data_IF_026758831244
#
_entry.id   IF_026758831244
#
_cell.length_a   1.000
_cell.length_b   1.000
_cell.length_c   1.000
_cell.angle_alpha   90.00
_cell.angle_beta   90.00
_cell.angle_gamma   90.00
#
_symmetry.space_group_name_H-M   'P 1'
#
loop_
_entity.id
_entity.type
_entity.pdbx_description
1 polymer ?
#
# COMPACT_ATOMS: atom_id res chain seq x y z
N UNK A 1 6.53 5.38 -5.33
CA UNK A 1 7.01 5.94 -6.68
C UNK A 1 6.14 5.93 -7.56
N UNK A 2 5.38 5.29 -8.07
CA UNK A 2 4.55 5.20 -9.11
C UNK A 2 2.94 5.08 -8.52
N UNK A 3 1.59 5.28 -9.41
CA UNK A 3 0.45 5.94 -9.08
C UNK A 3 -0.42 6.52 -8.62
N UNK A 4 -1.72 6.13 -8.50
CA UNK A 4 -2.51 7.77 -8.02
C UNK A 4 -3.88 6.65 -7.91
N UNK A 5 -4.25 7.82 -7.20
CA UNK A 5 -5.74 7.42 -6.48
C UNK A 5 -6.93 7.02 -7.21
N UNK A 6 -6.82 7.10 -8.61
CA UNK A 6 -7.49 6.80 -9.78
C UNK A 6 -7.19 5.08 -10.55
N UNK A 7 -6.36 5.00 -9.79
CA UNK A 7 -5.67 3.05 -10.19
C UNK A 7 -6.10 2.45 -9.25
N UNK A 8 -7.40 2.37 -8.46
CA UNK A 8 -7.81 1.27 -7.08
C UNK A 8 -8.02 0.01 -7.98
N UNK A 9 -8.43 -0.75 -7.58
CA UNK A 9 -9.41 -1.96 -8.13
C UNK A 9 -10.91 -1.71 -7.50
N UNK A 10 -11.56 -1.51 -8.45
CA UNK A 10 -13.57 -0.95 -8.36
C UNK A 10 -13.66 -1.99 -8.03
N UNK A 11 -13.54 -3.47 -8.37
CA UNK A 11 -14.56 -4.37 -7.50
C UNK A 11 -14.32 -4.40 -5.96
N UNK A 12 -13.24 -3.97 -5.45
CA UNK A 12 -12.57 -3.34 -3.83
C UNK A 12 -13.39 -2.70 -3.19
N UNK A 13 -13.75 -1.80 -3.98
CA UNK A 13 -14.27 -0.81 -3.54
C UNK A 13 -15.91 -0.38 -3.38
N UNK A 14 -16.26 -0.89 -4.93
CA UNK A 14 -17.89 -2.02 -4.59
C UNK A 14 -18.31 -2.88 -3.54
N UNK A 15 -17.25 -3.02 -3.30
CA UNK A 15 -17.72 -4.25 -2.07
C UNK A 15 -17.61 -3.47 -0.65
N UNK A 16 -16.78 -2.69 -0.49
CA UNK A 16 -16.81 -2.09 0.68
C UNK A 16 -18.12 -1.14 0.51
N UNK A 17 -18.62 -0.30 -0.20
CA UNK A 17 -19.57 0.65 -0.18
C UNK A 17 -20.60 -0.59 -0.02
N UNK A 18 -20.74 -1.55 -0.91
CA UNK A 18 -21.80 -2.37 -0.54
C UNK A 18 -21.93 -2.81 1.06
N UNK A 19 -21.24 -2.49 1.70
CA UNK A 19 -21.41 -2.84 3.32
C UNK A 19 -21.66 -1.45 3.89
N UNK A 20 -21.86 -0.98 2.96
CA UNK A 20 -22.36 0.57 3.60
C UNK A 20 -21.18 1.50 4.27
N UNK A 21 -19.59 1.06 3.86
CA UNK A 21 -18.93 1.83 4.48
C UNK A 21 -18.14 3.38 3.48
N UNK A 22 -17.63 3.75 4.26
CA UNK A 22 -17.30 5.46 3.32
C UNK A 22 -15.91 5.06 2.99
N UNK A 23 -15.46 5.29 1.49
CA UNK A 23 -13.93 4.96 1.22
C UNK A 23 -13.32 6.18 0.84
N UNK A 24 -12.37 6.26 1.53
CA UNK A 24 -11.38 7.67 1.06
C UNK A 24 -10.37 7.24 0.31
N UNK A 25 -9.72 7.62 -1.14
CA UNK A 25 -8.61 7.10 -1.79
C UNK A 25 -8.03 8.27 -1.66
N UNK A 26 -6.48 8.19 -0.88
CA UNK A 26 -5.15 9.68 -0.98
C UNK A 26 -4.81 9.65 -1.89
N UNK A 27 -4.50 10.73 -2.59
CA UNK A 27 -3.13 10.94 -3.00
C UNK A 27 -2.02 11.11 -2.37
N UNK A 28 -0.64 10.39 -2.06
CA UNK A 28 0.35 10.92 -1.61
C UNK A 28 1.70 11.65 -2.44
N UNK A 29 2.46 12.02 -1.84
CA UNK A 29 3.77 12.47 -2.34
C UNK A 29 4.86 11.40 -2.27
N UNK A 30 5.71 11.29 -3.92
CA UNK A 30 5.95 9.92 -4.49
C UNK A 30 7.57 10.57 -4.08
N UNK A 31 8.10 9.04 -3.73
CA UNK A 31 9.28 9.12 -3.59
C UNK A 31 10.14 9.05 -5.12
N UNK A 32 11.16 9.63 -5.38
CA UNK A 32 12.25 10.04 -4.45
C UNK A 32 12.17 11.50 -3.93
N UNK A 33 11.47 12.76 -4.56
CA UNK A 33 10.75 13.61 -4.45
C UNK A 33 11.09 14.16 -2.93
N UNK A 34 10.62 13.15 -1.96
CA UNK A 34 10.68 13.28 -0.59
C UNK A 34 11.06 11.45 -0.65
N UNK A 35 11.18 11.19 1.27
CA UNK A 35 11.38 9.93 1.54
C UNK A 35 10.21 9.64 1.90
N UNK A 36 10.67 8.21 2.02
CA UNK A 36 8.91 7.21 2.46
C UNK A 36 8.14 7.98 4.17
N UNK A 37 8.70 7.95 4.67
CA UNK A 37 8.67 9.03 6.25
C UNK A 37 7.64 9.83 5.82
N UNK A 38 8.83 11.07 5.88
CA UNK A 38 7.96 12.38 5.76
C UNK A 38 7.21 12.62 4.31
N UNK A 39 6.99 11.97 3.68
CA UNK A 39 6.32 12.22 2.20
C UNK A 39 4.92 11.38 2.42
N UNK A 40 4.97 9.74 1.61
CA UNK A 40 3.53 8.84 1.62
C UNK A 40 3.73 8.63 2.98
N UNK A 41 3.95 8.17 4.04
CA UNK A 41 3.43 7.95 5.36
C UNK A 41 3.01 9.31 6.27
N UNK A 42 3.96 10.11 6.36
CA UNK A 42 3.23 11.29 6.91
C UNK A 42 2.02 11.87 6.23
N UNK A 43 1.75 11.82 4.98
CA UNK A 43 0.60 12.43 4.31
C UNK A 43 -0.73 11.23 4.40
N UNK A 44 -0.55 10.21 4.53
CA UNK A 44 -1.50 9.03 5.56
C UNK A 44 -1.96 9.35 6.62
N UNK A 45 -0.56 9.69 7.18
CA UNK A 45 -1.20 10.04 9.01
C UNK A 45 -2.25 11.23 9.01
N UNK A 46 -1.61 12.32 7.87
CA UNK A 46 -2.33 13.51 7.85
C UNK A 46 -3.72 13.45 7.70
N UNK A 47 -3.88 12.57 6.69
CA UNK A 47 -5.68 12.08 6.19
C UNK A 47 -6.39 11.38 8.01
N UNK A 48 -5.78 9.97 8.38
CA UNK A 48 -6.22 9.53 9.12
C UNK A 48 -6.52 10.95 10.73
N UNK A 49 -5.32 11.80 10.71
CA UNK A 49 -5.61 12.63 12.36
C UNK A 49 -6.69 13.81 11.16
N UNK A 50 -6.99 13.63 10.02
CA UNK A 50 -8.45 14.75 9.33
C UNK A 50 -9.72 14.24 9.64
N UNK A 51 -9.48 12.57 9.19
CA UNK A 51 -10.90 12.24 9.63
C UNK A 51 -11.26 11.77 11.00
N UNK A 52 -10.49 11.75 11.88
CA UNK A 52 -10.51 11.69 13.48
C UNK A 52 -11.15 13.23 14.10
N UNK A 53 -10.48 14.49 13.64
CA UNK A 53 -10.62 15.34 13.64
C UNK A 53 -11.75 16.23 13.06
N UNK A 54 -12.65 15.36 12.66
CA UNK A 54 -14.23 15.31 12.21
C UNK A 54 -14.31 16.29 10.43
N UNK A 55 -12.90 16.38 10.02
CA UNK A 55 -12.52 16.86 8.25
C UNK A 55 -13.86 16.20 7.67
N UNK A 56 -13.51 14.82 7.41
CA UNK A 56 -14.46 13.68 6.34
C UNK A 56 -15.89 14.02 6.67
N UNK A 57 -16.32 14.65 8.02
CA UNK A 57 -17.89 14.71 8.12
C UNK A 57 -18.16 16.17 7.99
N UNK A 58 -16.95 16.86 8.33
CA UNK A 58 -17.42 18.70 7.66
C UNK A 58 -17.55 18.31 6.14
N UNK A 59 -16.33 17.88 5.36
CA UNK A 59 -16.59 17.93 3.75
C UNK A 59 -17.67 17.38 3.38
N UNK A 60 -18.14 16.52 3.95
CA UNK A 60 -19.41 15.54 3.50
C UNK A 60 -20.32 16.21 3.18
N UNK A 61 -20.85 17.10 4.30
CA UNK A 61 -21.85 18.06 4.72
C UNK A 61 -21.64 19.37 3.84
N UNK A 62 -20.67 20.01 3.57
CA UNK A 62 -19.91 21.22 2.56
C UNK A 62 -20.73 20.46 1.50
N UNK A 63 -20.36 19.44 1.01
CA UNK A 63 -21.64 18.47 -0.44
C UNK A 63 -22.58 18.37 -0.36
N UNK A 64 -23.43 18.52 0.79
CA UNK A 64 -25.12 18.39 0.56
C UNK A 64 -25.12 17.05 1.48
N UNK A 65 -24.66 16.48 1.70
CA UNK A 65 -24.57 15.47 2.69
C UNK A 65 -24.87 15.21 4.58
N UNK A 66 -25.27 16.22 4.57
CA UNK A 66 -25.85 16.51 6.08
C UNK A 66 -26.60 14.84 6.78
N UNK A 67 -27.24 14.17 5.99
CA UNK A 67 -27.55 12.88 7.05
C UNK A 67 -26.78 11.94 7.16
N UNK A 68 -25.09 12.20 6.43
CA UNK A 68 -24.16 11.15 6.75
C UNK A 68 -23.16 11.43 7.99
N UNK A 69 -22.99 10.56 8.77
CA UNK A 69 -22.56 10.75 9.93
C UNK A 69 -21.27 9.84 9.80
N UNK A 70 -20.05 10.34 10.17
CA UNK A 70 -18.47 9.47 10.37
C UNK A 70 -18.56 8.70 11.28
N UNK A 71 -19.17 7.23 11.89
CA UNK A 71 -18.33 6.63 12.91
C UNK A 71 -16.64 6.29 13.24
N UNK A 72 -16.55 7.30 14.07
CA UNK A 72 -14.84 7.67 14.18
C UNK A 72 -14.22 6.22 14.70
N UNK A 73 -15.26 5.62 15.54
CA UNK A 73 -14.44 4.43 16.22
C UNK A 73 -14.34 2.90 15.26
N UNK A 74 -14.69 3.17 14.01
CA UNK A 74 -14.42 2.18 12.83
C UNK A 74 -13.90 2.72 11.62
N UNK A 75 -12.66 3.41 12.02
CA UNK A 75 -11.76 3.90 11.10
C UNK A 75 -11.41 2.29 10.80
N UNK A 76 -10.96 2.17 9.41
CA UNK A 76 -10.05 0.96 9.41
C UNK A 76 -9.34 1.23 8.36
N UNK A 77 -8.13 0.86 7.61
CA UNK A 77 -7.25 1.05 6.86
C UNK A 77 -6.95 -0.64 6.26
N UNK A 78 -7.14 0.02 4.67
CA UNK A 78 -6.61 -1.34 3.67
C UNK A 78 -5.61 -0.75 2.41
N UNK A 79 -5.30 -1.20 1.89
CA UNK A 79 -4.22 -0.90 0.54
C UNK A 79 -3.53 -2.59 0.43
N UNK A 80 -2.76 -2.37 -0.89
CA UNK A 80 -1.93 -3.42 -2.15
C UNK A 80 -1.22 -2.61 -2.44
N UNK A 81 0.38 -3.77 -2.03
CA UNK A 81 1.40 -3.67 -2.51
C UNK A 81 2.15 -2.23 -1.50
N UNK A 82 2.84 -1.79 -2.09
CA UNK A 82 3.06 0.06 -1.11
C UNK A 82 2.29 0.58 -0.53
N UNK A 83 0.82 0.65 -0.70
CA UNK A 83 -0.61 1.11 -0.32
C UNK A 83 -0.91 0.03 0.95
N UNK A 84 -0.07 -1.64 1.02
CA UNK A 84 -0.40 -2.14 2.01
C UNK A 84 0.60 -1.61 3.36
N UNK A 85 1.50 -1.69 2.98
CA UNK A 85 2.90 -0.45 3.56
C UNK A 85 2.31 0.88 4.33
N UNK A 86 1.48 1.51 3.56
CA UNK A 86 0.86 2.38 4.08
C UNK A 86 0.31 2.49 4.96
N UNK A 87 -0.85 1.37 4.89
CA UNK A 87 -1.77 1.06 6.00
C UNK A 87 -1.47 0.38 6.95
N UNK A 88 -0.33 -0.22 6.78
CA UNK A 88 0.53 -1.11 8.07
C UNK A 88 1.05 0.52 9.17
N UNK A 89 1.72 1.17 8.15
CA UNK A 89 2.37 2.58 8.86
C UNK A 89 1.15 3.25 10.06
N UNK A 90 -0.23 3.13 9.71
CA UNK A 90 -1.02 3.75 10.37
C UNK A 90 -0.91 2.82 11.71
N UNK A 91 -0.63 1.99 12.03
CA UNK A 91 -0.77 1.46 13.21
C UNK A 91 0.68 1.43 14.51
N UNK A 92 1.39 2.24 14.24
CA UNK A 92 2.49 2.67 14.67
C UNK A 92 2.41 4.08 15.27
N UNK A 93 3.49 4.53 15.87
CA UNK A 93 3.54 5.86 16.33
C UNK A 93 2.52 7.30 15.07
N UNK A 94 1.65 6.89 15.48
CA UNK A 94 -0.08 7.55 15.77
C UNK A 94 -0.15 7.45 16.68
N UNK A 95 -1.30 9.02 17.00
CA UNK A 95 -2.11 9.24 18.46
C UNK A 95 -2.87 8.08 18.36
N UNK A 96 -3.59 7.81 17.92
CA UNK A 96 -5.09 7.25 17.57
C UNK A 96 -4.93 6.16 16.24
N UNK A 97 -4.47 4.59 16.40
CA UNK A 97 -4.65 3.90 14.89
C UNK A 97 -6.18 3.61 14.60
N UNK A 98 -5.98 3.20 13.20
CA UNK A 98 -7.20 2.39 12.79
C UNK A 98 -7.83 1.26 13.89
N UNK A 99 -8.81 0.69 13.77
CA UNK A 99 -9.43 0.06 14.35
C UNK A 99 -9.05 -1.40 13.58
N UNK A 100 -9.02 -1.46 12.81
CA UNK A 100 -8.03 -2.67 11.68
C UNK A 100 -7.73 -2.18 10.89
N UNK A 101 -6.65 -3.06 10.46
CA UNK A 101 -5.76 -2.79 8.78
C UNK A 101 -5.84 -4.11 8.28
N UNK A 102 -6.13 -4.16 7.16
CA UNK A 102 -6.40 -5.16 5.90
C UNK A 102 -4.66 -4.78 4.98
N UNK A 103 -4.01 -5.65 4.92
CA UNK A 103 -2.80 -5.79 3.98
C UNK A 103 -2.58 -6.95 2.86
N UNK A 104 -2.96 -6.00 1.64
CA UNK A 104 -2.71 -7.36 0.86
C UNK A 104 -1.44 -6.96 -0.04
N UNK A 105 -0.70 -7.72 0.01
CA UNK A 105 0.63 -8.45 -0.25
C UNK A 105 1.71 -7.03 -0.17
N UNK A 106 1.25 -6.76 0.50
CA UNK A 106 2.54 -5.25 1.74
C UNK A 106 3.97 -5.30 1.75
N UNK A 107 4.80 -4.31 1.23
CA UNK A 107 6.27 -4.39 1.18
C UNK A 107 6.62 -4.08 2.65
N UNK A 108 6.95 -5.35 3.76
CA UNK A 108 7.14 -5.54 4.92
C UNK A 108 8.52 -6.29 4.81
N UNK A 109 9.08 -6.16 6.36
CA UNK A 109 10.46 -6.90 6.38
C UNK A 109 11.63 -6.34 5.49
N UNK A 110 11.90 -4.86 5.66
CA UNK A 110 12.53 -4.03 5.42
C UNK A 110 14.27 -4.39 5.18
N UNK A 111 14.62 -5.20 6.84
CA UNK A 111 15.65 -5.93 7.18
C UNK A 111 16.15 -6.96 6.59
N UNK A 112 14.81 -7.30 6.12
CA UNK A 112 15.35 -8.79 5.03
C UNK A 112 16.51 -8.49 4.07
N UNK A 113 17.23 -9.82 3.81
CA UNK A 113 18.00 -8.74 2.43
C UNK A 113 17.31 -9.06 0.86
N UNK A 114 16.12 -9.77 1.27
CA UNK A 114 15.52 -9.66 -0.26
C UNK A 114 15.62 -7.62 -0.84
N UNK A 115 15.44 -7.23 -0.18
CA UNK A 115 15.58 -5.57 -0.18
C UNK A 115 16.67 -5.46 -0.71
N UNK A 116 17.67 -5.73 -0.84
CA UNK A 116 19.03 -5.47 -1.48
C UNK A 116 19.65 -6.23 -2.47
N UNK A 117 18.59 -7.33 -3.13
CA UNK A 117 18.88 -8.89 -3.83
C UNK A 117 18.43 -7.75 -5.00
N UNK A 118 19.11 -7.72 -6.22
CA UNK A 118 18.36 -7.61 -7.61
C UNK A 118 17.38 -8.63 -8.03
N UNK A 119 16.52 -8.09 -8.73
CA UNK A 119 15.29 -9.04 -9.08
C UNK A 119 15.63 -9.56 -10.86
N UNK A 120 16.11 -9.97 -11.23
CA UNK A 120 16.39 -10.50 -12.27
C UNK A 120 15.21 -10.29 -13.71
N UNK A 121 14.37 -11.35 -13.37
CA UNK A 121 13.00 -11.04 -14.01
C UNK A 121 12.65 -9.47 -14.08
N UNK A 122 12.43 -8.34 -13.19
CA UNK A 122 12.64 -6.82 -13.50
C UNK A 122 13.40 -6.55 -14.47
N UNK A 123 14.72 -6.95 -14.45
CA UNK A 123 15.64 -5.91 -14.75
C UNK A 123 15.69 -6.58 -16.71
N UNK A 124 15.01 -7.53 -16.59
CA UNK A 124 14.72 -8.11 -17.99
C UNK A 124 14.22 -7.17 -18.88
N UNK A 125 12.93 -6.61 -18.19
CA UNK A 125 12.13 -5.60 -18.70
C UNK A 125 12.52 -4.01 -18.88
N UNK A 126 14.17 -3.68 -18.66
CA UNK A 126 14.75 -2.74 -18.58
C UNK A 126 15.44 -2.61 -20.20
N UNK A 127 14.71 -1.29 -20.66
CA UNK A 127 15.70 -1.27 -22.31
C UNK A 127 16.91 -0.57 -22.39
N UNK A 128 18.00 -1.29 -22.89
CA UNK A 128 19.46 -0.97 -22.80
C UNK A 128 19.81 0.48 -22.63
N UNK A 129 20.43 1.28 -22.51
CA UNK A 129 20.78 2.04 -22.41
C UNK A 129 19.97 3.57 -21.69
N UNK A 130 19.72 2.94 -20.50
CA UNK A 130 19.20 4.14 -19.55
C UNK A 130 20.40 4.37 -19.25
N UNK A 131 20.91 5.51 -18.90
CA UNK A 131 22.00 6.48 -18.36
C UNK A 131 21.33 7.21 -17.29
N UNK A 132 22.20 7.51 -16.30
CA UNK A 132 21.68 7.54 -14.78
C UNK A 132 21.57 9.32 -14.91
N UNK A 133 21.98 10.14 -15.97
CA UNK A 133 21.64 11.07 -15.91
C UNK A 133 20.44 11.24 -16.44
N UNK A 134 19.74 10.78 -17.00
CA UNK A 134 18.22 11.07 -17.55
C UNK A 134 17.55 10.01 -16.59
N UNK A 135 17.58 9.17 -15.54
CA UNK A 135 16.79 8.31 -14.37
C UNK A 135 17.17 9.72 -13.63
N UNK A 136 17.85 10.17 -13.30
CA UNK A 136 18.02 11.48 -11.95
C UNK A 136 17.42 12.29 -12.37
N UNK A 137 16.85 12.60 -13.28
CA UNK A 137 15.60 13.62 -13.72
C UNK A 137 14.60 13.71 -12.91
N UNK A 138 14.35 12.57 -12.17
CA UNK A 138 13.39 12.42 -10.98
C UNK A 138 13.34 13.45 -10.24
N UNK A 139 14.68 13.65 -9.84
CA UNK A 139 14.83 14.63 -8.11
C UNK A 139 14.69 16.11 -9.23
N UNK A 140 14.17 16.34 -10.27
CA UNK A 140 14.44 17.66 -10.93
C UNK A 140 12.79 17.81 -10.64
N UNK A 141 11.54 17.17 -10.37
CA UNK A 141 10.42 17.64 -10.05
C UNK A 141 9.99 18.39 -8.61
N UNK A 142 9.38 19.10 -9.48
CA UNK A 142 9.17 20.73 -8.67
C UNK A 142 7.78 21.13 -8.96
N UNK A 143 6.49 21.04 -8.52
CA UNK A 143 6.36 20.45 -6.85
C UNK A 143 6.51 18.79 -6.75
N UNK A 144 6.99 18.12 -5.58
CA UNK A 144 6.96 16.99 -5.52
C UNK A 144 5.43 16.51 -6.04
N UNK A 145 5.53 15.13 -6.91
CA UNK A 145 4.11 14.68 -7.29
C UNK A 145 3.63 14.34 -6.55
N UNK A 146 2.35 14.40 -6.59
CA UNK A 146 1.42 12.95 -6.08
C UNK A 146 0.68 12.04 -6.86
N UNK A 147 0.94 12.19 -7.91
CA UNK A 147 0.26 11.16 -9.10
C UNK A 147 1.54 10.93 -10.27
N UNK A 148 1.38 9.66 -10.87
CA UNK A 148 2.14 9.25 -11.65
C UNK A 148 0.89 8.83 -12.95
N UNK A 149 1.27 8.44 -13.82
CA UNK A 149 0.57 8.04 -15.24
C UNK A 149 0.17 6.51 -15.47
N UNK A 150 1.30 5.56 -14.08
CA UNK A 150 1.40 4.12 -14.24
C UNK A 150 1.36 3.97 -12.97
N UNK A 151 0.96 2.78 -12.31
CA UNK A 151 1.42 2.07 -11.23
C UNK A 151 2.42 0.97 -11.48
N UNK A 152 3.41 0.65 -10.41
CA UNK A 152 3.89 -0.41 -10.49
C UNK A 152 3.62 -1.85 -11.16
N UNK A 153 1.83 -2.06 -11.08
CA UNK A 153 0.86 -2.94 -11.45
C UNK A 153 0.88 -2.64 -12.88
N UNK A 154 1.33 -1.78 -13.60
CA UNK A 154 1.02 -1.50 -14.91
C UNK A 154 -0.77 -0.60 -15.52
N UNK A 155 -1.03 -0.51 -14.21
CA UNK A 155 -2.36 0.14 -14.56
C UNK A 155 -2.30 1.56 -14.73
N UNK A 156 -3.49 1.81 -15.65
CA UNK A 156 -3.48 3.32 -15.79
C UNK A 156 -5.03 3.85 -15.21
N UNK A 157 -5.43 4.51 -15.37
CA UNK A 157 -6.44 5.70 -14.54
C UNK A 157 -7.76 4.97 -15.94
N UNK A 158 -7.54 4.59 -16.67
CA UNK A 158 -8.35 3.62 -17.83
C UNK A 158 -8.88 2.35 -17.61
N UNK A 159 -7.90 1.79 -16.63
CA UNK A 159 -8.15 0.43 -16.12
C UNK A 159 -7.45 -0.16 -17.29
N UNK A 160 -6.67 0.26 -18.23
CA UNK A 160 -5.72 -1.11 -18.98
C UNK A 160 -4.92 -0.99 -18.46
N UNK A 161 -4.22 -1.93 -18.53
CA UNK A 161 -2.54 -2.76 -18.14
C UNK A 161 -2.00 -2.19 -19.50
N UNK A 162 -1.06 -1.13 -18.83
CA UNK A 162 0.03 -1.10 -20.16
C UNK A 162 1.22 -1.25 -19.37
N UNK A 163 2.40 -1.40 -20.07
CA UNK A 163 3.91 -1.55 -19.45
C UNK A 163 4.46 -0.43 -19.27
N UNK A 164 5.36 -0.10 -18.02
CA UNK A 164 6.42 1.39 -17.70
C UNK A 164 6.43 1.87 -19.45
N UNK A 165 6.72 3.16 -19.25
CA UNK A 165 7.18 4.37 -20.25
C UNK A 165 8.43 4.88 -19.92
N UNK A 166 9.54 3.82 -20.60
CA UNK A 166 11.07 4.15 -20.32
C UNK A 166 11.36 5.15 -20.85
N UNK A 167 10.39 6.28 -21.22
CA UNK A 167 11.05 7.47 -21.90
C UNK A 167 10.98 8.64 -20.78
N UNK A 168 10.11 7.82 -19.62
CA UNK A 168 9.82 8.54 -18.81
C UNK A 168 10.92 8.65 -17.43
N UNK A 169 11.58 9.54 -17.40
CA UNK A 169 12.52 9.67 -15.84
C UNK A 169 11.81 8.87 -14.95
N UNK A 170 10.61 9.20 -14.17
CA UNK A 170 10.26 8.67 -13.02
C UNK A 170 9.96 7.05 -13.10
N UNK A 171 9.06 6.28 -14.50
CA UNK A 171 9.02 5.03 -14.52
C UNK A 171 10.18 4.23 -14.57
N UNK A 172 11.58 5.09 -15.53
CA UNK A 172 12.88 4.35 -15.56
C UNK A 172 13.33 4.17 -14.37
N UNK A 173 13.44 5.46 -13.29
CA UNK A 173 13.89 5.19 -12.09
C UNK A 173 13.14 4.25 -11.53
N UNK A 174 12.05 4.05 -11.46
CA UNK A 174 11.16 2.71 -10.40
C UNK A 174 11.67 1.68 -11.01
N UNK A 175 11.54 1.46 -11.95
CA UNK A 175 11.80 0.12 -12.18
C UNK A 175 13.43 -0.45 -12.16
N UNK A 176 14.00 0.31 -12.47
CA UNK A 176 16.12 0.64 -12.02
C UNK A 176 15.91 0.36 -10.61
N UNK A 177 15.21 0.74 -9.86
CA UNK A 177 15.65 0.82 -8.18
C UNK A 177 15.26 -0.73 -7.69
N UNK A 178 13.97 -0.96 -8.31
CA UNK A 178 13.26 -2.04 -8.10
C UNK A 178 14.20 -3.44 -8.56
N UNK A 179 14.85 -3.47 -9.94
CA UNK A 179 15.70 -4.27 -10.75
C UNK A 179 17.08 -4.55 -9.94
N UNK A 180 17.44 -3.62 -9.27
CA UNK A 180 18.43 -3.77 -8.86
C UNK A 180 18.51 -3.76 -7.01
N UNK A 181 17.63 -4.11 -6.29
CA UNK A 181 17.57 -3.93 -4.83
C UNK A 181 18.19 -2.61 -4.43
N UNK A 182 16.92 -1.53 -4.71
CA UNK A 182 17.76 -0.26 -4.66
C UNK A 182 16.71 1.17 -4.07
N UNK A 183 15.07 0.27 -4.08
CA UNK A 183 14.34 1.29 -3.49
C UNK A 183 14.31 1.40 -2.46
N UNK A 184 14.85 1.03 -1.21
CA UNK A 184 15.01 1.60 0.43
C UNK A 184 16.44 2.19 0.42
N UNK A 185 17.24 2.38 -0.38
CA UNK A 185 17.95 3.08 -0.23
C UNK A 185 17.76 4.62 -1.57
N UNK A 186 17.09 4.14 -2.31
CA UNK A 186 16.45 5.22 -3.20
C UNK A 186 15.48 6.27 -2.38
N UNK A 187 14.62 5.62 -1.57
CA UNK A 187 13.78 5.88 -0.98
C UNK A 187 13.61 6.32 0.15
N UNK A 188 14.35 5.93 1.19
CA UNK A 188 15.28 6.30 2.59
C UNK A 188 16.46 6.21 3.04
N UNK A 189 17.09 7.38 2.19
CA UNK A 189 18.64 7.17 1.59
C UNK A 189 19.11 7.81 3.48
N UNK A 190 20.14 7.39 3.75
CA UNK A 190 20.92 7.50 4.78
C UNK A 190 19.99 7.54 6.43
N UNK A 191 18.91 6.43 6.21
CA UNK A 191 17.99 5.93 7.56
C UNK A 191 18.37 4.41 7.95
N UNK A 192 17.85 4.48 9.64
CA UNK A 192 17.73 3.05 9.63
C UNK A 192 16.29 2.36 8.57
N UNK A 193 16.14 1.63 8.13
CA UNK A 193 15.08 1.13 7.74
C UNK A 193 14.17 0.42 8.98
N UNK A 194 14.61 0.36 10.21
CA UNK A 194 13.52 -0.33 11.00
C UNK A 194 12.99 0.77 11.70
N UNK A 195 13.26 2.08 11.43
CA UNK A 195 12.10 3.36 11.90
C UNK A 195 10.81 3.11 11.24
N UNK A 196 10.50 2.72 10.13
CA UNK A 196 9.32 2.62 8.94
C UNK A 196 8.95 0.78 8.93
N UNK A 197 9.99 -0.08 9.08
CA UNK A 197 9.90 -1.71 9.30
C UNK A 197 8.15 -1.84 9.69
N UNK A 198 7.19 -2.19 9.33
CA UNK A 198 6.01 -2.73 10.02
C UNK A 198 6.58 -4.33 11.05
N UNK A 199 7.42 -4.76 10.38
CA UNK A 199 7.97 -6.36 11.72
C UNK A 199 8.60 -5.55 12.59
N UNK A 200 9.14 -4.56 12.55
CA UNK A 200 10.32 -3.98 13.66
C UNK A 200 9.42 -3.10 14.83
N UNK A 201 8.12 -2.16 13.51
CA UNK A 201 7.56 -1.41 14.81
C UNK A 201 6.19 -2.12 15.17
N UNK A 202 5.71 -2.85 15.22
CA UNK A 202 4.77 -3.96 16.05
C UNK A 202 4.89 -4.58 17.48
N UNK A 203 3.84 -4.08 17.79
CA UNK A 203 3.99 -3.82 19.21
C UNK A 203 2.68 -4.54 20.03
N UNK A 204 2.38 -4.41 21.19
CA UNK A 204 1.41 -4.21 21.82
C UNK A 204 0.33 -3.43 21.63
N UNK A 205 -1.35 -3.88 21.53
CA UNK A 205 -1.95 -2.77 20.93
C UNK A 205 -1.85 -2.54 19.73
N UNK A 206 -1.16 -3.04 18.31
CA UNK A 206 -1.18 -2.71 17.17
C UNK A 206 -2.32 -3.35 17.50
N UNK A 207 -2.96 -2.61 15.77
CA UNK A 207 -4.07 -3.23 15.45
C UNK A 207 -4.92 -4.14 14.60
N UNK A 208 -5.60 -4.98 14.75
CA UNK A 208 -6.25 -6.49 14.42
C UNK A 208 -5.97 -5.86 13.25
N UNK A 209 -5.14 -6.82 12.47
CA UNK A 209 -4.28 -7.35 11.15
C UNK A 209 -4.98 -8.33 10.22
N UNK A 210 -5.67 -8.09 9.23
CA UNK A 210 -5.31 -9.21 8.04
C UNK A 210 -4.35 -9.23 7.00
N UNK A 211 -3.53 -10.26 6.40
CA UNK A 211 -2.61 -10.12 5.49
C UNK A 211 -3.70 -11.61 4.20
N UNK A 212 -3.41 -10.70 3.08
CA UNK A 212 -4.06 -11.36 2.06
C UNK A 212 -2.62 -11.45 1.42
N UNK A 213 -1.69 -12.42 0.35
CA UNK A 213 -0.95 -12.56 -0.07
C UNK A 213 -1.02 -13.93 -1.12
N UNK A 214 -0.59 -13.51 -2.02
CA UNK A 214 -0.32 -14.23 -3.21
C UNK A 214 0.76 -15.63 -2.99
N UNK A 215 0.38 -16.65 -3.21
CA UNK A 215 1.70 -17.81 -2.64
C UNK A 215 2.52 -17.96 -4.14
N UNK A 216 2.59 -17.60 -4.99
CA UNK A 216 3.63 -17.26 -6.18
C UNK A 216 4.08 -16.15 -6.66
N UNK A 217 3.83 -15.14 -5.61
CA UNK A 217 4.73 -13.56 -5.41
C UNK A 217 6.19 -13.72 -5.37
N UNK A 218 6.17 -12.98 -6.91
CA UNK A 218 8.10 -12.80 -6.98
C UNK A 218 8.30 -11.12 -7.03
N UNK A 219 7.21 -10.37 -7.01
CA UNK A 219 7.81 -9.30 -6.36
C UNK A 219 7.79 -9.13 -5.15
N UNK A 220 7.13 -9.36 -4.47
CA UNK A 220 6.73 -9.35 -2.75
C UNK A 220 6.74 -10.41 -1.97
N UNK A 221 7.82 -11.56 -1.97
CA UNK A 221 7.77 -12.54 -1.73
C UNK A 221 6.90 -13.22 -0.31
N UNK A 222 6.08 -14.14 -0.56
CA UNK A 222 5.02 -14.19 0.78
C UNK A 222 5.88 -14.41 2.14
N UNK A 223 7.03 -15.25 1.99
CA UNK A 223 7.65 -15.33 3.30
C UNK A 223 8.09 -14.01 4.10
N UNK A 224 7.94 -13.11 3.45
CA UNK A 224 8.26 -11.45 4.01
C UNK A 224 6.70 -11.50 5.17
N UNK A 225 5.24 -11.87 4.73
CA UNK A 225 4.42 -11.15 5.03
C UNK A 225 4.03 -12.21 6.21
N UNK A 226 4.60 -13.63 6.09
CA UNK A 226 4.75 -14.29 7.45
C UNK A 226 5.44 -14.43 8.20
N UNK A 227 6.49 -13.79 7.87
CA UNK A 227 7.23 -12.59 9.35
C UNK A 227 6.48 -11.73 10.02
N UNK A 228 5.55 -11.19 9.04
CA UNK A 228 5.00 -9.84 9.81
C UNK A 228 3.59 -10.93 10.81
N UNK A 229 3.22 -11.73 10.09
CA UNK A 229 2.31 -12.53 10.77
C UNK A 229 2.51 -13.23 11.82
N UNK A 230 3.66 -13.68 12.08
CA UNK A 230 3.92 -14.53 13.25
C UNK A 230 4.74 -13.24 13.86
N UNK A 231 5.41 -11.73 13.90
CA UNK A 231 5.28 -10.94 14.83
C UNK A 231 4.05 -10.44 15.62
N UNK A 232 3.10 -10.53 14.81
CA UNK A 232 1.52 -9.92 15.50
C UNK A 232 1.88 -10.69 16.54
N UNK A 233 1.19 -12.30 15.76
CA UNK A 233 1.38 -13.55 16.54
C UNK A 233 1.69 -13.34 17.82
N UNK A 234 3.28 -13.25 17.98
CA UNK A 234 4.07 -13.17 19.24
C UNK A 234 4.02 -11.77 19.90
N UNK A 235 3.14 -10.59 19.69
CA UNK A 235 2.83 -9.69 20.23
C UNK A 235 1.10 -9.28 20.78
N UNK A 236 0.82 -10.63 20.74
CA UNK A 236 -0.72 -11.14 20.99
C UNK A 236 -1.53 -10.22 20.16
N UNK A 237 -1.28 -9.90 18.98
CA UNK A 237 -1.95 -8.79 18.30
C UNK A 237 -3.40 -9.47 17.31
N UNK A 238 -4.46 -9.24 17.56
CA UNK A 238 -4.92 -10.47 16.57
C UNK A 238 -4.77 -10.54 15.06
N UNK A 239 -5.17 -10.90 14.60
CA UNK A 239 -4.18 -11.65 12.50
C UNK A 239 -5.16 -12.79 12.52
N UNK A 240 -5.41 -12.78 10.81
CA UNK A 240 -5.40 -13.49 10.20
C UNK A 240 -4.38 -13.23 9.01
N UNK A 241 -3.81 -14.22 8.24
CA UNK A 241 -3.34 -14.88 6.83
C UNK A 241 -4.46 -15.48 6.10
N UNK A 242 -4.52 -14.61 5.07
CA UNK A 242 -5.31 -15.63 3.65
C UNK A 242 -4.07 -15.70 2.67
N UNK A 243 -3.58 -17.12 2.41
CA UNK A 243 -2.51 -16.94 0.96
C UNK A 243 -3.35 -17.66 -0.16
N UNK A 244 -3.05 -17.12 -0.85
CA UNK A 244 -3.84 -17.44 -2.12
C UNK A 244 -3.24 -18.21 -3.30
N UNK A 245 -3.33 -19.09 -3.29
CA UNK A 245 -2.75 -20.61 -4.39
C UNK A 245 -2.64 -19.84 -5.44
N UNK A 246 -1.66 -19.92 -6.76
CA UNK A 246 -1.73 -19.60 -8.14
C UNK A 246 -1.57 -18.41 -8.12
N UNK A 247 -1.68 -17.42 -7.07
CA UNK A 247 -1.85 -15.83 -7.73
C UNK A 247 -0.02 -15.12 -7.53
N UNK A 248 -0.06 -14.43 -8.32
CA UNK A 248 1.49 -14.09 -8.04
C UNK A 248 1.21 -12.28 -7.79
N UNK A 249 1.89 -11.35 -7.61
CA UNK A 249 1.69 -9.85 -7.26
C UNK A 249 0.36 -9.49 -8.32
N UNK A 250 0.01 -8.19 -7.66
CA UNK A 250 -1.37 -7.29 -8.48
C UNK A 250 -2.18 -8.51 -8.42
N UNK A 251 -2.48 -9.95 -8.14
CA UNK A 251 -3.94 -9.96 -8.16
C UNK A 251 -5.50 -9.88 -7.75
N UNK A 252 -4.74 -8.54 -6.93
CA UNK A 252 -6.61 -8.04 -6.75
C UNK A 252 -6.67 -6.98 -7.50
N UNK A 253 -5.86 -6.60 -8.91
CA UNK A 253 -6.13 -5.91 -9.78
C UNK A 253 -6.56 -6.50 -11.13
N UNK A 254 -6.48 -7.76 -11.26
CA UNK A 254 -7.08 -8.71 -12.70
C UNK A 254 -8.01 -9.17 -12.24
N UNK A 255 -8.53 -9.87 -11.20
CA UNK A 255 -9.62 -11.23 -10.57
C UNK A 255 -10.79 -10.53 -10.68
N UNK A 256 -11.31 -11.66 -11.55
CA UNK A 256 -13.05 -11.83 -11.76
C UNK A 256 -13.69 -11.83 -10.10
N UNK A 257 -14.62 -10.62 -10.04
CA UNK A 257 -15.64 -10.87 -9.03
C UNK A 257 -16.62 -12.51 -9.76
N UNK A 258 -16.87 -12.85 -8.06
CA UNK A 258 -17.02 -14.59 -7.74
C UNK A 258 -15.99 -15.49 -8.22
N UNK A 259 -14.89 -15.04 -8.85
CA UNK A 259 -13.34 -16.06 -8.96
C UNK A 259 -13.29 -16.68 -7.68
N UNK A 260 -12.34 -17.59 -7.72
CA UNK A 260 -11.76 -18.25 -6.23
C UNK A 260 -10.91 -17.23 -5.90
N UNK A 261 -10.51 -16.70 -6.93
CA UNK A 261 -9.82 -15.68 -6.05
C UNK A 261 -10.46 -14.47 -5.32
N UNK A 262 -11.17 -13.67 -6.16
CA UNK A 262 -12.20 -12.83 -5.03
C UNK A 262 -12.69 -13.10 -4.20
N UNK A 263 -13.26 -14.70 -3.97
CA UNK A 263 -13.44 -15.44 -2.57
C UNK A 263 -12.68 -15.38 -1.58
N UNK A 264 -11.68 -15.67 -1.99
CA UNK A 264 -10.32 -15.57 -1.12
C UNK A 264 -10.09 -14.00 -0.39
N UNK A 265 -9.93 -13.13 -1.51
CA UNK A 265 -9.46 -11.73 -1.11
C UNK A 265 -10.48 -11.04 -0.15
N UNK A 266 -11.59 -11.27 -0.67
CA UNK A 266 -13.21 -11.06 0.23
C UNK A 266 -13.14 -11.37 1.72
N UNK A 267 -12.04 -12.41 2.02
CA UNK A 267 -12.07 -12.78 3.45
C UNK A 267 -11.38 -11.54 4.58
N UNK A 268 -10.50 -10.97 3.73
CA UNK A 268 -9.82 -9.56 4.23
C UNK A 268 -10.60 -8.47 4.26
N UNK A 269 -11.59 -8.19 3.74
CA UNK A 269 -12.49 -7.51 4.09
C UNK A 269 -13.68 -8.17 5.50
N UNK A 270 -14.25 -9.31 4.99
CA UNK A 270 -15.03 -10.09 5.80
C UNK A 270 -14.47 -9.85 7.33
N UNK A 271 -12.52 -9.91 7.53
CA UNK A 271 -11.89 -9.84 8.82
C UNK A 271 -12.22 -8.37 9.56
N UNK A 272 -11.90 -7.53 8.23
CA UNK A 272 -12.37 -5.99 8.80
C UNK A 272 -13.62 -5.58 9.76
N UNK A 273 -14.62 -6.31 8.89
CA UNK A 273 -16.42 -5.97 9.01
C UNK A 273 -16.59 -6.82 10.67
N UNK A 274 -15.95 -7.76 10.89
CA UNK A 274 -15.57 -8.43 12.32
C UNK A 274 -15.31 -7.70 13.04
N UNK A 275 -14.21 -7.29 12.96
CA UNK A 275 -13.23 -6.66 14.29
C UNK A 275 -13.99 -5.18 14.63
N UNK A 276 -14.58 -4.41 13.39
CA UNK A 276 -15.46 -3.15 13.63
C UNK A 276 -16.98 -3.52 14.33
N UNK A 277 -18.09 -4.65 14.01
CA UNK A 277 -18.99 -5.29 14.35
C UNK A 277 -18.68 -5.51 15.86
N UNK A 278 -17.70 -5.98 16.36
CA UNK A 278 -17.65 -5.54 18.05
C UNK A 278 -17.84 -4.56 18.69
N UNK A 279 -19.12 -4.60 19.90
CA UNK A 279 -19.21 -4.04 20.74
C UNK A 279 -17.98 -3.51 22.05
#
# INVERSE_FOLDING_TARGET
>A
MLGNSRMISTPQIEDCLSRGWIVVVPNHRLCPGVNILEGPVEDCRDLLAWVYDGGLEGFLHDQGEESVSVDTEKVMAFGTSSGGFLALSLGYDVPRPPKAILDFYGAVHFTHPFWTTPLPHVAEKLPPGLFPEFIDRVYEEDPVPTDSSISLEGQMESGRAKGPDFSRPRDAFAFTQIANGRVLSACFPGRDVREIDPVCCVREGFPATCVVHGVEDRMVPIYLSRELVRVLEEKGVECEMVEVPGEDHTFAMGMEVGSRTWEMQRRGFDFLERIIGRE
#
